data_IF_181937066816
#
_entry.id   IF_181937066816
#
_cell.length_a   1.000
_cell.length_b   1.000
_cell.length_c   1.000
_cell.angle_alpha   90.00
_cell.angle_beta   90.00
_cell.angle_gamma   90.00
#
_symmetry.space_group_name_H-M   'P 1'
#
loop_
_entity.id
_entity.type
_entity.pdbx_description
1 polymer ?
#
# COMPACT_ATOMS: atom_id res chain seq x y z
N UNK A 1 17.85 13.35 -20.91
CA UNK A 1 18.04 13.60 -21.71
C UNK A 1 16.84 14.19 -22.77
N UNK A 2 16.66 15.37 -23.56
CA UNK A 2 16.04 16.62 -23.84
C UNK A 2 16.52 15.81 -25.43
N UNK A 3 15.19 14.93 -25.48
CA UNK A 3 15.31 14.27 -27.23
C UNK A 3 14.64 12.93 -27.55
N UNK A 4 14.41 11.97 -26.69
CA UNK A 4 14.18 10.42 -27.00
C UNK A 4 12.63 11.18 -27.11
N UNK A 5 11.99 11.08 -28.20
CA UNK A 5 10.81 10.62 -28.58
C UNK A 5 9.81 9.22 -27.55
N UNK A 6 9.09 9.47 -26.60
CA UNK A 6 8.90 8.53 -25.84
C UNK A 6 7.57 7.57 -26.54
N UNK A 7 7.83 6.60 -26.95
CA UNK A 7 6.96 5.57 -28.07
C UNK A 7 5.44 5.43 -26.79
N UNK A 8 4.78 5.19 -27.75
CA UNK A 8 3.02 4.77 -27.60
C UNK A 8 3.13 3.52 -26.86
N UNK A 9 4.02 2.76 -26.46
CA UNK A 9 3.81 1.61 -25.32
C UNK A 9 4.14 2.50 -23.84
N UNK A 10 5.30 3.39 -24.15
CA UNK A 10 5.85 3.86 -23.07
C UNK A 10 4.39 5.01 -22.24
N UNK A 11 4.22 5.50 -22.94
CA UNK A 11 2.97 6.43 -22.44
C UNK A 11 1.55 5.18 -22.07
N UNK A 12 1.44 4.18 -22.90
CA UNK A 12 0.14 3.29 -22.32
C UNK A 12 1.01 2.76 -20.75
N UNK A 13 2.30 2.38 -20.75
CA UNK A 13 2.79 2.21 -19.40
C UNK A 13 2.46 3.45 -18.25
N UNK A 14 3.13 4.36 -18.46
CA UNK A 14 2.44 5.28 -17.65
C UNK A 14 0.95 5.86 -17.05
N UNK A 15 0.43 5.83 -18.15
CA UNK A 15 -0.74 6.03 -17.90
C UNK A 15 -1.24 4.71 -16.97
N UNK A 16 -1.27 4.02 -17.50
CA UNK A 16 -1.41 2.88 -16.40
C UNK A 16 -0.52 2.61 -15.10
N UNK A 17 0.37 3.42 -14.99
CA UNK A 17 0.92 3.21 -13.54
C UNK A 17 -0.08 4.56 -12.95
N UNK A 18 -0.45 5.64 -13.47
CA UNK A 18 -1.52 7.04 -12.69
C UNK A 18 -2.28 5.88 -12.45
N UNK A 19 -3.14 5.39 -13.59
CA UNK A 19 -4.52 4.75 -12.94
C UNK A 19 -4.11 3.41 -11.68
N UNK A 20 -3.47 2.82 -11.84
CA UNK A 20 -3.24 1.81 -11.21
C UNK A 20 -1.67 1.67 -10.63
N UNK A 21 -1.43 2.34 -9.30
CA UNK A 21 0.03 2.54 -9.04
C UNK A 21 0.27 0.96 -8.07
N UNK A 22 -0.62 0.47 -7.49
CA UNK A 22 -0.60 -0.94 -6.93
C UNK A 22 -0.39 -2.14 -7.69
N UNK A 23 -0.44 -2.10 -9.43
CA UNK A 23 -0.51 -3.15 -10.06
C UNK A 23 1.23 -3.89 -10.03
N UNK A 24 1.46 -5.01 -9.81
CA UNK A 24 2.48 -5.68 -9.74
C UNK A 24 3.03 -5.84 -11.54
N UNK A 25 4.42 -6.31 -11.80
CA UNK A 25 4.82 -5.63 -12.86
C UNK A 25 4.06 -6.57 -13.77
N UNK A 26 3.76 -8.23 -13.75
CA UNK A 26 3.23 -8.97 -14.16
C UNK A 26 1.60 -8.63 -14.32
N UNK A 27 0.77 -8.31 -13.42
CA UNK A 27 -0.63 -8.10 -13.50
C UNK A 27 -0.28 -6.16 -15.01
N UNK A 28 0.35 -5.93 -15.17
CA UNK A 28 0.65 -4.54 -15.89
C UNK A 28 1.04 -4.95 -16.88
N UNK A 29 1.66 -5.89 -17.41
CA UNK A 29 2.01 -6.93 -18.76
C UNK A 29 1.16 -7.24 -18.99
N UNK A 30 0.02 -7.89 -18.45
CA UNK A 30 -0.74 -9.17 -18.77
C UNK A 30 -1.82 -8.09 -19.57
N UNK A 31 -2.37 -6.95 -18.82
CA UNK A 31 -3.32 -5.94 -18.60
C UNK A 31 -2.98 -5.05 -19.99
N UNK A 32 -1.28 -4.95 -20.27
CA UNK A 32 -0.90 -4.13 -21.12
C UNK A 32 -1.20 -4.60 -22.49
N UNK A 33 -0.97 -5.92 -22.77
CA UNK A 33 -0.96 -7.28 -23.68
C UNK A 33 0.88 -7.10 -24.01
N UNK A 34 1.86 -6.72 -23.12
CA UNK A 34 3.35 -6.87 -23.11
C UNK A 34 3.56 -8.37 -22.76
N UNK A 35 5.14 -8.59 -23.77
CA UNK A 35 5.85 -9.54 -23.50
C UNK A 35 6.64 -9.54 -22.16
N UNK A 36 7.15 -10.02 -21.62
CA UNK A 36 8.21 -10.22 -20.20
C UNK A 36 9.41 -9.15 -20.97
N UNK A 37 9.83 -9.45 -22.15
CA UNK A 37 10.81 -8.92 -22.44
C UNK A 37 10.37 -7.43 -23.14
N UNK A 38 9.46 -7.25 -23.62
CA UNK A 38 9.15 -5.72 -24.08
C UNK A 38 8.61 -4.81 -22.79
N UNK A 39 7.91 -5.64 -21.71
CA UNK A 39 7.48 -4.68 -20.54
C UNK A 39 9.08 -4.32 -19.74
N UNK A 40 9.97 -5.44 -20.03
CA UNK A 40 11.59 -4.91 -19.17
C UNK A 40 12.20 -3.68 -19.84
N UNK A 41 11.62 -3.99 -21.06
CA UNK A 41 12.71 -3.08 -22.02
C UNK A 41 11.99 -1.44 -21.75
N UNK A 42 10.37 -1.25 -21.46
CA UNK A 42 10.02 0.11 -21.35
C UNK A 42 10.36 0.19 -20.30
N UNK A 43 10.26 -0.38 -19.12
CA UNK A 43 10.00 -0.10 -17.83
C UNK A 43 12.05 0.47 -17.70
N UNK A 44 12.68 -0.82 -18.39
CA UNK A 44 14.22 -0.45 -17.66
C UNK A 44 14.32 1.37 -18.67
N UNK A 45 13.83 2.01 -20.14
CA UNK A 45 13.76 3.01 -20.63
C UNK A 45 13.50 4.16 -19.66
N UNK A 46 12.00 3.72 -19.50
CA UNK A 46 11.52 4.82 -18.43
C UNK A 46 12.27 5.49 -17.17
N UNK A 47 13.07 3.90 -16.32
CA UNK A 47 13.58 4.27 -14.75
C UNK A 47 14.58 4.79 -15.43
N UNK A 48 15.66 4.69 -16.80
CA UNK A 48 17.28 4.74 -16.69
C UNK A 48 16.59 6.76 -17.58
N UNK A 49 15.74 7.07 -17.92
CA UNK A 49 15.30 8.33 -17.89
C UNK A 49 14.76 8.98 -16.26
N UNK A 50 14.51 8.44 -15.76
CA UNK A 50 14.00 9.28 -13.83
C UNK A 50 12.42 9.25 -13.94
N UNK A 51 11.95 8.99 -15.38
CA UNK A 51 10.78 9.11 -15.12
C UNK A 51 9.49 8.16 -14.31
N UNK A 52 10.05 7.05 -13.72
CA UNK A 52 9.50 6.32 -13.21
C UNK A 52 10.49 5.88 -12.20
N UNK A 53 9.70 5.57 -10.66
CA UNK A 53 10.91 4.84 -9.42
C UNK A 53 10.49 3.26 -8.92
N UNK A 54 11.40 2.77 -8.94
CA UNK A 54 10.90 1.43 -8.25
C UNK A 54 10.52 0.95 -6.84
N UNK A 55 9.33 0.15 -6.46
CA UNK A 55 9.21 0.26 -5.12
C UNK A 55 9.16 -1.45 -4.96
N UNK A 56 10.27 -2.20 -4.06
CA UNK A 56 10.31 -3.61 -3.58
C UNK A 56 9.41 -3.76 -2.13
N UNK A 57 8.13 -4.51 -2.54
CA UNK A 57 8.03 -4.86 -1.23
C UNK A 57 8.31 -6.61 -1.09
N UNK A 58 8.54 -6.85 0.44
CA UNK A 58 8.77 -8.22 0.67
C UNK A 58 7.62 -9.15 0.58
N UNK A 59 7.70 -10.04 0.31
CA UNK A 59 6.58 -11.11 0.15
C UNK A 59 6.94 -12.45 0.85
N UNK A 60 5.98 -13.30 1.10
CA UNK A 60 6.12 -14.99 1.57
C UNK A 60 7.71 -15.25 0.68
N UNK A 61 6.87 -15.36 -0.51
CA UNK A 61 7.59 -16.06 -1.30
C UNK A 61 8.85 -15.07 -2.38
N UNK A 62 9.42 -14.29 -1.63
CA UNK A 62 10.63 -13.12 -2.08
C UNK A 62 10.06 -11.91 -2.27
N UNK A 63 9.47 -10.72 -3.26
CA UNK A 63 9.35 -9.40 -3.50
C UNK A 63 8.86 -9.50 -4.63
N UNK A 64 7.75 -8.02 -4.61
CA UNK A 64 6.60 -8.04 -5.90
C UNK A 64 7.47 -5.91 -5.71
N UNK A 65 7.51 -5.99 -7.31
CA UNK A 65 8.02 -4.57 -7.45
C UNK A 65 7.03 -3.88 -8.23
N UNK A 66 6.64 -2.64 -7.53
CA UNK A 66 5.56 -1.59 -7.81
C UNK A 66 6.81 -0.49 -8.37
N UNK A 67 5.70 0.28 -9.07
CA UNK A 67 5.90 1.18 -9.93
C UNK A 67 5.27 2.85 -9.40
N UNK A 68 5.88 4.06 -9.57
CA UNK A 68 5.57 4.95 -9.32
C UNK A 68 6.29 6.07 -9.89
N UNK A 69 5.38 7.28 -10.58
CA UNK A 69 5.99 8.79 -11.33
C UNK A 69 6.54 9.05 -10.17
N UNK A 70 7.89 9.16 -10.90
CA UNK A 70 8.73 10.47 -10.39
C UNK A 70 7.69 12.17 -10.51
N UNK A 71 8.27 12.95 -9.68
CA UNK A 71 8.50 14.41 -9.81
C UNK A 71 8.31 14.72 -11.64
N UNK A 72 9.62 14.31 -12.22
CA UNK A 72 9.99 14.35 -13.59
C UNK A 72 9.22 13.48 -14.95
N UNK A 73 8.82 12.38 -14.23
CA UNK A 73 7.79 11.46 -14.43
C UNK A 73 6.18 12.00 -14.71
N UNK A 74 5.61 12.77 -13.62
CA UNK A 74 4.29 13.61 -13.78
C UNK A 74 4.38 15.03 -14.54
N UNK A 75 5.61 15.83 -14.53
CA UNK A 75 5.76 16.43 -15.18
C UNK A 75 5.98 15.58 -16.84
N UNK A 76 6.01 14.74 -17.23
CA UNK A 76 6.19 14.01 -18.33
C UNK A 76 4.80 13.66 -18.57
N UNK A 77 3.94 13.07 -17.89
CA UNK A 77 2.52 12.95 -18.06
C UNK A 77 1.48 13.74 -18.73
N UNK A 78 1.47 15.19 -17.77
CA UNK A 78 1.14 16.64 -17.88
C UNK A 78 1.42 16.92 -19.47
N UNK A 79 2.91 16.95 -19.47
CA UNK A 79 2.76 17.49 -21.19
C UNK A 79 1.88 16.25 -22.05
N UNK A 80 1.86 14.98 -21.64
CA UNK A 80 1.51 14.18 -22.72
C UNK A 80 -0.27 14.07 -22.28
N UNK A 81 -0.58 15.07 -21.57
CA UNK A 81 -2.31 15.05 -21.53
C UNK A 81 -2.79 13.41 -20.56
N UNK A 82 -1.47 13.08 -20.13
CA UNK A 82 -2.31 11.56 -18.89
C UNK A 82 -2.26 12.46 -17.40
N UNK A 83 -3.29 12.77 -17.20
CA UNK A 83 -3.40 13.02 -15.61
C UNK A 83 -2.86 11.80 -14.23
N UNK A 84 -2.06 12.93 -14.01
CA UNK A 84 -0.71 11.39 -13.23
C UNK A 84 -1.54 11.39 -11.69
N UNK A 85 -2.81 12.06 -11.73
CA UNK A 85 -3.65 11.63 -10.08
C UNK A 85 -2.68 12.91 -9.05
N UNK A 86 -3.50 12.71 -8.24
CA UNK A 86 -2.60 13.46 -6.88
C UNK A 86 -0.99 12.50 -6.35
N UNK A 87 -0.39 13.93 -6.07
CA UNK A 87 0.92 13.37 -5.32
C UNK A 87 0.51 12.14 -4.32
N UNK A 88 1.41 10.93 -3.83
CA UNK A 88 1.09 9.87 -2.98
C UNK A 88 1.09 10.24 -1.69
N UNK A 89 0.01 10.71 -1.03
CA UNK A 89 0.17 10.97 0.43
C UNK A 89 0.33 9.73 1.25
N UNK A 90 0.38 8.73 0.71
CA UNK A 90 1.01 7.23 1.24
C UNK A 90 1.87 6.76 0.19
N UNK A 91 3.01 5.80 1.12
CA UNK A 91 3.85 4.84 0.35
C UNK A 91 2.79 3.88 -0.46
N UNK A 92 3.53 3.37 -1.86
CA UNK A 92 3.16 2.57 -2.19
C UNK A 92 3.02 1.23 -0.95
N UNK A 93 3.99 1.19 -0.64
CA UNK A 93 4.06 -0.55 0.35
C UNK A 93 2.91 -0.39 1.15
N UNK A 94 2.65 1.04 1.91
CA UNK A 94 1.55 0.99 2.25
C UNK A 94 -0.08 0.46 2.01
N UNK A 95 0.13 1.21 0.92
CA UNK A 95 -1.34 1.14 -0.09
C UNK A 95 -1.29 -0.39 -0.52
N UNK A 96 -0.54 -0.67 -0.98
CA UNK A 96 -0.41 -2.32 -1.37
C UNK A 96 -0.87 -3.24 -0.11
N UNK A 97 -0.04 -2.89 1.01
CA UNK A 97 -0.84 -3.67 2.20
C UNK A 97 -2.07 -3.51 2.36
N UNK A 98 -3.03 -2.07 2.31
CA UNK A 98 -4.07 -2.28 2.60
C UNK A 98 -4.75 -3.13 2.16
N UNK A 99 -3.95 -3.09 0.42
CA UNK A 99 -5.03 -3.97 -0.38
C UNK A 99 -5.22 -5.17 -0.30
N UNK A 100 -3.98 -6.02 0.13
CA UNK A 100 -3.80 -7.37 0.80
C UNK A 100 -4.35 -7.69 1.58
N UNK A 101 -4.21 -6.65 2.96
CA UNK A 101 -5.25 -7.36 4.27
C UNK A 101 -6.51 -6.95 3.91
N UNK A 102 -7.29 -6.43 3.15
CA UNK A 102 -8.67 -6.28 2.48
C UNK A 102 -8.74 -7.57 2.57
N UNK A 103 -7.78 -8.38 1.35
CA UNK A 103 -8.18 -9.26 0.50
C UNK A 103 -8.73 -10.59 1.31
N UNK A 104 -7.34 -10.56 2.88
CA UNK A 104 -7.20 -11.69 3.66
C UNK A 104 -8.45 -11.89 4.76
N UNK A 105 -8.58 -10.36 5.01
CA UNK A 105 -10.26 -10.44 5.57
C UNK A 105 -11.39 -10.91 4.87
N UNK A 106 -11.64 -10.23 3.86
CA UNK A 106 -13.28 -10.74 2.88
C UNK A 106 -12.68 -12.15 2.38
N UNK A 107 -11.54 -13.43 2.24
CA UNK A 107 -11.62 -14.24 2.45
C UNK A 107 -12.03 -15.02 3.52
N UNK A 108 -11.54 -14.04 4.79
CA UNK A 108 -12.22 -14.86 5.96
C UNK A 108 -13.82 -14.51 5.96
N UNK A 109 -14.58 -13.69 5.56
CA UNK A 109 -16.08 -13.46 5.38
C UNK A 109 -16.22 -12.12 6.42
N UNK A 110 -14.99 -11.03 6.21
CA UNK A 110 -15.73 -9.74 6.93
C UNK A 110 -15.89 -8.74 5.62
N UNK A 111 -17.02 -8.13 6.66
CA UNK A 111 -17.19 -6.74 5.54
C UNK A 111 -16.31 -5.97 5.80
N UNK A 112 -15.50 -4.97 4.94
CA UNK A 112 -14.16 -4.29 5.44
C UNK A 112 -15.04 -2.51 4.38
N UNK A 113 -14.51 -1.64 5.42
CA UNK A 113 -14.82 -0.30 4.67
C UNK A 113 -13.10 0.44 4.69
N UNK A 114 -12.54 0.75 3.73
CA UNK A 114 -10.85 1.54 3.72
C UNK A 114 -11.31 2.78 3.96
N UNK A 115 -10.38 3.03 5.12
CA UNK A 115 -10.04 4.68 5.49
C UNK A 115 -11.41 5.27 6.13
N UNK A 116 -11.73 3.99 7.24
CA UNK A 116 -12.69 4.20 7.75
C UNK A 116 -12.45 5.88 8.54
N UNK A 117 -13.22 6.54 9.18
CA UNK A 117 -12.96 7.89 9.95
C UNK A 117 -13.58 7.41 11.34
N UNK A 118 -12.59 7.64 12.64
CA UNK A 118 -13.00 7.70 13.63
C UNK A 118 -13.41 9.17 14.15
N UNK A 119 -15.19 9.50 14.42
CA UNK A 119 -15.32 10.75 15.25
C UNK A 119 -13.93 11.19 16.05
N UNK A 120 -14.06 12.47 15.15
CA UNK A 120 -13.02 13.28 16.25
C UNK A 120 -11.71 12.65 16.33
N UNK A 121 -11.34 12.27 15.49
CA UNK A 121 -10.15 11.51 15.79
C UNK A 121 -9.25 10.40 14.50
N UNK A 122 -9.17 11.30 13.60
CA UNK A 122 -9.04 10.66 11.71
C UNK A 122 -9.58 9.70 11.31
N UNK A 123 -8.64 8.45 10.89
CA UNK A 123 -9.24 7.11 10.05
C UNK A 123 -8.33 6.29 10.63
N UNK A 124 -8.89 4.98 10.52
CA UNK A 124 -8.03 3.79 10.59
C UNK A 124 -7.87 3.37 9.13
N UNK A 125 -7.00 2.61 9.11
CA UNK A 125 -6.83 2.65 7.12
C UNK A 125 -7.68 1.31 7.18
N UNK A 126 -8.12 0.14 8.01
CA UNK A 126 -9.01 -0.66 7.82
C UNK A 126 -10.41 -0.78 8.73
N UNK A 127 -11.67 -0.65 8.76
CA UNK A 127 -12.31 -1.03 9.56
C UNK A 127 -13.03 -2.83 9.21
N UNK A 128 -13.03 -3.85 10.14
CA UNK A 128 -13.50 -4.93 9.54
C UNK A 128 -14.60 -5.51 10.67
N UNK A 129 -15.98 -5.93 10.14
CA UNK A 129 -16.84 -6.09 11.01
C UNK A 129 -17.64 -7.86 10.50
N UNK A 130 -17.50 -8.45 11.47
CA UNK A 130 -18.16 -9.40 11.28
C UNK A 130 -19.33 -10.24 12.22
N UNK A 131 -20.52 -10.33 12.13
CA UNK A 131 -21.30 -10.76 13.45
C UNK A 131 -21.31 -9.51 14.08
N UNK A 132 -21.10 -9.13 15.79
CA UNK A 132 -20.88 -8.46 16.33
C UNK A 132 -19.65 -7.80 17.08
N UNK A 133 -18.54 -8.18 16.05
CA UNK A 133 -16.99 -7.92 16.07
C UNK A 133 -16.57 -7.05 15.26
N UNK A 134 -16.16 -6.23 16.15
CA UNK A 134 -15.77 -4.58 15.24
C UNK A 134 -14.00 -5.08 15.28
N UNK A 135 -13.62 -4.71 14.33
CA UNK A 135 -11.87 -4.89 14.43
C UNK A 135 -11.50 -3.57 13.52
N UNK A 136 -10.54 -2.62 14.01
CA UNK A 136 -9.53 -2.12 13.07
C UNK A 136 -8.95 -2.14 13.44
N UNK A 137 -8.25 -2.26 11.97
CA UNK A 137 -7.11 -2.37 11.30
C UNK A 137 -5.82 -1.52 10.92
N UNK A 138 -4.72 -1.50 11.11
CA UNK A 138 -3.85 -0.40 10.95
C UNK A 138 -2.47 -1.30 10.25
N UNK A 139 -2.12 -0.61 8.89
CA UNK A 139 -0.98 -1.40 7.85
C UNK A 139 0.47 -0.48 8.28
N UNK A 140 1.26 -1.34 9.47
CA UNK A 140 2.60 -0.60 9.59
C UNK A 140 3.80 -0.50 8.73
N UNK A 141 4.23 0.34 8.20
CA UNK A 141 5.56 0.27 7.38
C UNK A 141 6.65 0.57 8.04
N UNK A 142 6.60 0.88 9.43
CA UNK A 142 7.74 1.18 10.48
C UNK A 142 8.09 2.93 10.11
N UNK A 143 6.98 3.55 10.03
CA UNK A 143 7.43 5.27 9.28
C UNK A 143 6.26 5.95 10.14
N UNK A 144 5.52 5.14 10.64
CA UNK A 144 4.19 5.72 11.24
C UNK A 144 4.37 6.34 12.88
N UNK A 145 3.62 6.88 13.41
CA UNK A 145 3.55 6.61 14.79
C UNK A 145 2.25 5.40 15.29
N UNK A 146 2.53 4.83 15.54
CA UNK A 146 1.94 3.37 15.83
C UNK A 146 1.24 3.95 17.48
N UNK A 147 1.94 4.53 18.39
CA UNK A 147 1.18 4.51 19.42
C UNK A 147 0.38 5.55 19.17
N UNK A 148 0.25 6.96 18.63
CA UNK A 148 -1.05 7.56 18.53
C UNK A 148 -1.80 7.23 17.38
N UNK A 149 -1.39 5.96 16.81
CA UNK A 149 -2.81 5.15 15.90
C UNK A 149 -3.62 4.09 16.97
N UNK A 150 -2.71 3.68 17.73
CA UNK A 150 -3.39 2.90 19.03
C UNK A 150 -4.35 4.12 20.05
N UNK A 151 -3.39 4.77 20.40
CA UNK A 151 -4.41 5.64 21.56
C UNK A 151 -5.76 5.90 20.61
N UNK A 152 -5.55 6.45 19.36
CA UNK A 152 -6.82 6.71 18.45
C UNK A 152 -8.06 5.81 18.62
N UNK A 153 -7.47 4.63 18.21
CA UNK A 153 -8.23 3.36 17.85
C UNK A 153 -9.07 2.81 19.43
N UNK A 154 -8.03 2.99 20.55
CA UNK A 154 -8.28 2.55 21.92
C UNK A 154 -10.32 2.77 22.38
N UNK A 155 -11.03 4.18 21.57
CA UNK A 155 -11.64 4.67 22.72
C UNK A 155 -12.84 4.81 21.66
N UNK A 156 -12.92 4.08 20.44
CA UNK A 156 -13.47 4.08 19.21
C UNK A 156 -14.65 3.15 19.60
N UNK A 157 -14.59 2.37 20.40
CA UNK A 157 -15.60 1.29 20.51
C UNK A 157 -15.19 -0.10 19.43
N UNK A 158 -14.28 -0.11 19.12
CA UNK A 158 -13.62 -1.59 18.34
C UNK A 158 -12.89 -2.81 19.68
N UNK A 159 -13.55 -3.75 19.31
CA UNK A 159 -13.51 -5.27 20.03
C UNK A 159 -12.06 -5.42 20.15
N UNK A 160 -11.34 -5.17 18.85
CA UNK A 160 -10.00 -5.44 18.63
C UNK A 160 -9.41 -4.83 17.53
N UNK A 161 -8.21 -4.49 18.48
CA UNK A 161 -7.04 -3.37 16.85
C UNK A 161 -5.95 -4.67 16.44
N UNK A 162 -5.98 -5.16 15.05
CA UNK A 162 -5.02 -5.45 14.64
C UNK A 162 -3.84 -4.75 13.93
N UNK A 163 -2.59 -4.97 14.55
CA UNK A 163 -1.70 -4.41 13.55
C UNK A 163 -1.09 -5.32 12.21
N UNK A 164 -0.63 -4.69 10.84
CA UNK A 164 -0.11 -5.60 10.53
C UNK A 164 0.77 -5.00 9.85
N UNK A 165 1.98 -5.91 10.22
CA UNK A 165 3.34 -5.34 10.09
C UNK A 165 4.26 -5.69 8.98
N UNK A 166 4.64 -4.73 8.57
CA UNK A 166 5.10 -5.15 6.41
C UNK A 166 6.55 -5.60 6.44
N UNK A 167 7.26 -5.55 7.59
CA UNK A 167 8.55 -5.87 7.40
C UNK A 167 8.96 -6.09 8.45
N UNK A 168 10.09 -6.76 9.36
CA UNK A 168 11.27 -6.95 9.95
C UNK A 168 11.32 -5.44 10.87
N UNK A 169 11.56 -4.41 10.58
CA UNK A 169 11.42 -2.79 11.06
C UNK A 169 10.06 -2.81 11.59
N UNK A 170 9.16 -3.21 10.65
CA UNK A 170 7.68 -2.82 10.98
C UNK A 170 7.16 -3.53 12.46
N UNK A 171 7.71 -4.92 12.71
CA UNK A 171 7.50 -5.87 13.29
C UNK A 171 8.39 -5.27 14.72
N UNK A 172 9.04 -5.03 15.05
CA UNK A 172 10.02 -4.08 15.95
C UNK A 172 9.18 -3.44 16.60
N UNK A 173 8.53 -2.33 15.00
CA UNK A 173 7.88 -0.99 15.65
C UNK A 173 6.73 -1.03 16.51
N UNK A 174 6.30 -1.83 15.92
CA UNK A 174 4.62 -2.50 16.40
C UNK A 174 4.69 -2.75 17.95
N UNK A 175 5.85 -4.14 18.61
CA UNK A 175 6.15 -4.86 19.23
C UNK A 175 6.18 -3.68 20.71
N UNK A 176 7.01 -2.14 20.45
CA UNK A 176 7.54 -1.36 20.59
C UNK A 176 6.58 -0.53 21.43
N UNK A 177 5.36 -0.50 20.40
CA UNK A 177 4.06 0.51 20.54
C UNK A 177 3.14 -0.29 21.40
N UNK A 178 3.36 -1.33 21.42
CA UNK A 178 2.36 -2.48 21.86
C UNK A 178 2.23 -2.69 23.32
N UNK A 179 3.92 -2.74 24.09
CA UNK A 179 4.14 -2.30 25.13
C UNK A 179 4.24 -1.20 26.16
N UNK A 180 4.06 0.19 25.15
CA UNK A 180 4.24 1.64 26.29
C UNK A 180 2.82 1.62 26.36
N UNK A 181 1.35 0.64 25.34
CA UNK A 181 0.55 1.43 25.41
C UNK A 181 -0.40 0.36 26.32
N UNK A 182 -1.31 1.24 27.98
CA UNK A 182 -1.96 -0.05 28.63
C UNK A 182 -2.92 -0.81 28.04
N UNK A 183 -2.80 -1.85 28.31
CA UNK A 183 -3.89 -2.37 27.55
C UNK A 183 -4.71 -3.63 28.49
N UNK A 184 -4.36 -3.04 30.17
CA UNK A 184 -5.43 -3.62 30.94
C UNK A 184 -6.95 -3.48 30.75
N UNK A 185 -7.24 -1.84 30.38
CA UNK A 185 -8.47 -1.59 30.12
C UNK A 185 -8.93 -0.81 28.63
N UNK A 186 -8.96 -2.02 27.60
CA UNK A 186 -8.96 -1.88 26.48
C UNK A 186 -9.75 -2.53 25.25
N UNK A 187 -9.52 -2.54 23.87
CA UNK A 187 -9.65 -3.76 22.73
C UNK A 187 -8.23 -4.92 23.16
N UNK A 188 -8.61 -6.17 22.46
CA UNK A 188 -7.15 -6.99 22.29
C UNK A 188 -6.84 -6.07 21.10
N UNK A 189 -5.17 -6.25 21.41
CA UNK A 189 -3.82 -5.73 20.71
C UNK A 189 -3.32 -7.06 19.79
N UNK A 190 -3.79 -7.11 18.48
CA UNK A 190 -2.93 -8.64 18.07
C UNK A 190 -2.05 -7.87 17.16
N UNK A 191 -1.21 -8.68 16.77
CA UNK A 191 -0.40 -8.30 15.93
C UNK A 191 0.09 -9.31 14.96
N UNK A 192 -0.47 -8.90 13.02
CA UNK A 192 0.12 -10.33 12.13
C UNK A 192 0.94 -9.21 11.75
N UNK A 193 1.81 -9.95 10.43
CA UNK A 193 3.20 -9.88 9.88
C UNK A 193 2.77 -9.52 8.28
N UNK A 194 3.22 -9.87 7.35
CA UNK A 194 3.28 -9.50 5.93
C UNK A 194 3.05 -10.86 5.87
N UNK A 195 4.14 -11.99 5.94
CA UNK A 195 4.13 -13.52 6.41
C UNK A 195 2.54 -14.13 6.68
N UNK A 196 1.94 -13.96 6.99
CA UNK A 196 0.54 -14.33 8.09
C UNK A 196 -0.38 -14.12 6.43
N UNK A 197 -0.49 -12.77 5.75
CA UNK A 197 -1.65 -12.40 5.15
C UNK A 197 -1.07 -12.37 3.33
N UNK A 198 0.36 -12.71 2.96
CA UNK A 198 0.44 -12.91 2.16
C UNK A 198 0.66 -14.64 1.14
N UNK A 199 -0.46 -14.94 1.67
CA UNK A 199 -1.05 -16.42 1.03
C UNK A 199 -2.39 -16.30 -0.22
#
# INVERSE_FOLDING_TARGET
PPGKKISRQEILFLADIAVRPTSTTVARYKRLNLSRRRGNAIRLSLSAAGIIGAVSIPIRSGQVVLYQLTDSGRGVCEYLEIDPGPALQQSLQHRYWVRQTKHYFEKQGYDLIVEHPIKGNGAIDLFARKNDEKIAIEVETGKSDIIANLKKSKDAGFDKIILIATSPIAINACQRAVKKVDTEKGPVIEQLNWLDISG
#
